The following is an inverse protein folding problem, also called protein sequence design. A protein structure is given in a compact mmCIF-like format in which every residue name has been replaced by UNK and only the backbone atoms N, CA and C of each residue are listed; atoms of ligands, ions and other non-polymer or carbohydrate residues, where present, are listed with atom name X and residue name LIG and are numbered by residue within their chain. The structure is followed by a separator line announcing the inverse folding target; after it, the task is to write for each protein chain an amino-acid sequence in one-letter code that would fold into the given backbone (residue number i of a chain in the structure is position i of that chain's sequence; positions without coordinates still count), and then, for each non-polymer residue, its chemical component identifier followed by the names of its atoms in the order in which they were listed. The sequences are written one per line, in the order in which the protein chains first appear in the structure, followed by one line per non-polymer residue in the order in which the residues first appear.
data_IF_661463139997
#
_entry.id   IF_661463139997
#
_cell.length_a   1.000
_cell.length_b   1.000
_cell.length_c   1.000
_cell.angle_alpha   90.00
_cell.angle_beta   90.00
_cell.angle_gamma   90.00
#
_symmetry.space_group_name_H-M   'P 1'
#
loop_
_entity.id
_entity.type
_entity.pdbx_description
1 polymer ?
#
# COMPACT_ATOMS: atom_id res chain seq x y z
N UNK A 1 20.33 5.12 5.51
CA UNK A 1 19.73 4.51 4.21
C UNK A 1 21.40 5.14 2.78
N UNK A 2 21.50 4.41 1.79
CA UNK A 2 22.84 4.65 1.33
C UNK A 2 22.67 5.69 -0.27
N UNK A 3 23.58 6.60 -0.42
CA UNK A 3 23.13 6.94 -1.79
C UNK A 3 23.17 6.31 -2.97
N UNK A 4 22.79 6.62 -3.88
CA UNK A 4 23.13 5.68 -5.37
C UNK A 4 24.43 5.65 -5.70
N UNK A 5 25.30 6.32 -5.56
CA UNK A 5 26.62 6.44 -6.08
C UNK A 5 27.45 5.50 -5.06
N UNK A 6 27.18 5.49 -3.90
CA UNK A 6 27.65 4.02 -3.05
C UNK A 6 27.22 2.98 -2.70
N UNK A 7 26.41 2.87 -3.25
CA UNK A 7 25.80 1.33 -3.50
C UNK A 7 26.52 0.71 -3.81
N UNK A 8 27.33 0.60 -4.77
CA UNK A 8 27.73 -0.74 -5.42
C UNK A 8 29.55 -1.10 -4.39
N UNK A 9 29.73 -0.17 -3.91
CA UNK A 9 31.27 -0.52 -3.05
C UNK A 9 30.42 -0.96 -1.58
N UNK A 10 29.31 -0.67 -0.91
CA UNK A 10 28.80 -0.87 -0.33
C UNK A 10 28.02 -2.59 -0.38
N UNK A 11 27.71 -2.84 -1.28
CA UNK A 11 27.14 -4.29 -1.81
C UNK A 11 28.26 -4.75 -2.03
N UNK A 12 29.02 -4.28 -2.64
CA UNK A 12 30.10 -5.27 -2.60
C UNK A 12 31.21 -5.93 -1.53
N UNK A 13 31.37 -5.17 -0.88
CA UNK A 13 32.09 -5.03 0.49
C UNK A 13 31.35 -5.95 1.31
N UNK A 14 29.99 -5.64 1.44
CA UNK A 14 28.80 -6.40 2.65
C UNK A 14 28.61 -8.06 1.92
N UNK A 15 29.02 -8.41 0.59
CA UNK A 15 28.59 -9.68 0.13
C UNK A 15 29.42 -10.69 0.50
N UNK A 16 30.71 -10.05 0.73
CA UNK A 16 32.08 -10.60 0.91
C UNK A 16 31.89 -11.57 2.32
N UNK A 17 30.85 -10.99 3.29
CA UNK A 17 30.44 -11.58 4.99
C UNK A 17 29.46 -12.36 4.55
N UNK A 18 28.13 -12.38 3.52
CA UNK A 18 26.96 -12.89 3.76
C UNK A 18 26.08 -12.54 2.20
N UNK A 19 25.16 -13.26 2.11
CA UNK A 19 24.16 -12.44 1.47
C UNK A 19 23.42 -11.24 1.79
N UNK A 20 23.47 -9.89 0.43
CA UNK A 20 23.08 -9.15 0.81
C UNK A 20 21.82 -8.40 0.37
N UNK A 21 20.30 -7.95 1.47
CA UNK A 21 19.50 -7.58 0.80
C UNK A 21 19.36 -6.06 0.79
N UNK A 22 18.82 -5.71 -0.19
CA UNK A 22 18.85 -3.93 -0.39
C UNK A 22 17.16 -3.89 -0.34
N UNK A 23 16.41 -2.70 0.25
CA UNK A 23 15.32 -2.46 0.35
C UNK A 23 15.32 -1.21 -0.72
N UNK A 24 14.40 -1.09 -1.78
CA UNK A 24 14.67 -0.17 -2.60
C UNK A 24 13.70 0.57 -3.52
N UNK A 25 12.78 1.02 -2.73
CA UNK A 25 11.25 1.10 -2.93
C UNK A 25 10.98 1.56 -4.54
N UNK A 26 11.69 2.80 -4.82
CA UNK A 26 11.65 3.66 -5.83
C UNK A 26 12.96 2.70 -7.13
N UNK A 27 13.31 1.12 -6.40
CA UNK A 27 14.11 0.84 -8.15
C UNK A 27 15.92 1.02 -7.36
N UNK A 28 16.69 0.23 -8.30
CA UNK A 28 17.67 -0.05 -7.87
C UNK A 28 18.35 0.72 -9.12
N UNK A 29 19.37 1.73 -9.13
CA UNK A 29 19.90 2.22 -10.40
C UNK A 29 21.08 0.65 -10.86
N UNK A 30 21.07 0.98 -12.20
CA UNK A 30 21.97 0.35 -13.15
C UNK A 30 21.16 -0.92 -13.90
N UNK A 31 19.89 -1.12 -13.81
CA UNK A 31 19.07 -2.38 -14.17
C UNK A 31 19.19 -3.74 -13.97
N UNK A 32 19.95 -3.33 -12.32
CA UNK A 32 19.81 -4.76 -11.30
C UNK A 32 18.80 -5.55 -11.52
N UNK A 33 18.64 -6.46 -11.67
CA UNK A 33 17.01 -7.47 -11.00
C UNK A 33 16.75 -7.02 -9.43
N UNK A 34 15.67 -6.83 -9.39
CA UNK A 34 15.07 -6.13 -8.18
C UNK A 34 13.57 -7.48 -8.20
N UNK A 35 13.31 -7.65 -6.96
CA UNK A 35 12.07 -8.04 -6.71
C UNK A 35 10.98 -7.21 -6.91
N UNK A 36 9.62 -7.15 -7.54
CA UNK A 36 8.35 -6.45 -7.38
C UNK A 36 7.61 -6.69 -6.55
N UNK A 37 6.73 -5.56 -5.38
CA UNK A 37 5.55 -6.38 -4.43
C UNK A 37 4.58 -5.32 -5.14
N UNK A 38 3.32 -5.58 -4.66
CA UNK A 38 2.26 -4.90 -4.56
C UNK A 38 1.11 -5.29 -3.46
N UNK A 39 0.97 -3.88 -2.35
CA UNK A 39 -0.04 -4.03 -1.37
C UNK A 39 -1.73 -5.01 -2.05
N UNK A 40 -1.95 -4.28 -3.41
CA UNK A 40 -3.33 -4.72 -4.23
C UNK A 40 -2.86 -5.87 -3.76
N UNK A 41 -1.96 -6.82 -4.80
CA UNK A 41 -2.17 -8.53 -4.61
C UNK A 41 -2.24 -8.94 -4.00
N UNK A 42 -1.76 -8.34 -3.03
CA UNK A 42 -1.35 -9.41 -1.28
C UNK A 42 -2.87 -9.12 -1.26
N UNK A 43 -3.61 -8.02 -1.47
CA UNK A 43 -4.92 -7.64 -0.51
C UNK A 43 -6.19 -8.71 -1.42
N UNK A 44 -5.94 -10.02 -1.53
CA UNK A 44 -6.90 -11.42 -2.07
C UNK A 44 -7.98 -11.28 -1.76
N UNK A 45 -8.45 -10.68 -0.23
CA UNK A 45 -9.75 -11.44 0.67
C UNK A 45 -10.23 -10.12 1.65
N UNK A 46 -11.02 -10.22 1.97
CA UNK A 46 -10.70 -9.25 3.29
C UNK A 46 -10.01 -9.45 4.31
N UNK A 47 -9.45 -10.16 5.07
CA UNK A 47 -8.81 -10.43 6.19
C UNK A 47 -7.21 -9.81 5.43
N UNK A 48 -6.66 -10.16 4.01
CA UNK A 48 -5.59 -9.57 3.76
C UNK A 48 -5.69 -8.01 3.46
N UNK A 49 -6.19 -7.82 2.92
CA UNK A 49 -6.37 -6.69 2.91
C UNK A 49 -6.73 -5.62 3.95
N UNK A 50 -7.53 -6.15 5.13
CA UNK A 50 -7.44 -5.67 6.53
C UNK A 50 -6.09 -5.57 7.56
N UNK A 51 -5.43 -6.50 7.15
CA UNK A 51 -4.19 -6.50 7.67
C UNK A 51 -2.96 -5.52 6.91
N UNK A 52 -3.65 -5.41 5.45
CA UNK A 52 -2.34 -4.71 4.64
C UNK A 52 -2.54 -3.31 4.91
N UNK A 53 -4.03 -2.64 5.16
CA UNK A 53 -4.16 -1.50 5.52
C UNK A 53 -4.03 -1.24 6.94
N UNK A 54 -4.01 -2.01 7.42
CA UNK A 54 -3.09 -2.06 8.92
C UNK A 54 -1.32 -1.60 9.10
N UNK A 55 -0.96 -2.59 8.21
CA UNK A 55 0.41 -1.96 8.14
C UNK A 55 0.60 -0.81 7.31
N UNK A 56 0.01 -0.94 6.50
CA UNK A 56 0.10 1.21 5.95
C UNK A 56 -0.08 1.82 6.83
N UNK A 57 -0.82 1.77 7.54
CA UNK A 57 -1.27 2.80 8.54
C UNK A 57 -0.32 2.82 9.43
N UNK A 58 0.08 2.32 10.15
CA UNK A 58 1.39 2.25 11.05
C UNK A 58 2.56 2.27 10.62
N UNK A 59 3.02 2.24 9.26
CA UNK A 59 4.53 2.52 8.72
C UNK A 59 4.09 4.19 8.31
N UNK A 60 2.82 4.45 8.37
CA UNK A 60 2.82 6.01 8.03
C UNK A 60 2.92 6.80 9.34
N UNK A 61 2.82 6.28 10.68
CA UNK A 61 2.65 6.79 11.92
C UNK A 61 4.53 6.73 12.31
N UNK A 62 4.69 7.94 12.21
CA UNK A 62 6.26 8.70 13.33
C UNK A 62 5.88 8.06 14.59
N UNK A 63 4.92 8.85 15.07
CA UNK A 63 4.58 8.71 16.39
C UNK A 63 3.48 7.95 16.72
N UNK A 64 3.02 7.10 18.22
CA UNK A 64 1.51 6.76 18.20
C UNK A 64 1.19 8.06 19.16
N UNK A 65 0.02 8.58 18.71
CA UNK A 65 -1.22 9.56 19.08
C UNK A 65 -1.92 9.20 19.36
N UNK A 66 -2.70 9.10 20.61
CA UNK A 66 -4.05 8.62 20.63
C UNK A 66 -5.12 9.58 20.57
N UNK A 67 -5.13 10.30 20.11
CA UNK A 67 -6.16 11.40 19.37
C UNK A 67 -6.31 11.47 17.92
N UNK A 68 -5.00 10.57 17.14
CA UNK A 68 -5.31 10.65 15.66
C UNK A 68 -6.20 8.74 15.74
N UNK A 69 -5.86 8.11 16.60
CA UNK A 69 -6.23 6.69 16.62
C UNK A 69 -8.08 6.53 15.62
N UNK A 70 -8.86 7.51 16.36
CA UNK A 70 -10.21 7.07 15.68
C UNK A 70 -10.46 7.51 14.11
N UNK A 71 -9.44 8.44 13.56
CA UNK A 71 -9.47 9.02 11.99
C UNK A 71 -8.62 8.02 11.35
N UNK A 72 -7.65 7.26 12.13
CA UNK A 72 -6.56 6.07 11.73
C UNK A 72 -7.46 5.02 11.35
N UNK A 73 -8.54 4.60 12.62
CA UNK A 73 -9.38 3.59 12.25
C UNK A 73 -10.30 3.29 10.96
N UNK A 74 -10.87 4.32 10.86
CA UNK A 74 -11.88 4.42 9.59
C UNK A 74 -10.61 4.53 8.25
N UNK A 75 -9.62 5.36 8.33
CA UNK A 75 -8.36 5.13 7.21
C UNK A 75 -8.44 3.98 6.71
N UNK A 76 -7.88 3.15 7.88
CA UNK A 76 -7.77 1.45 7.71
C UNK A 76 -8.84 0.84 7.24
N UNK A 77 -10.67 0.93 7.83
CA UNK A 77 -11.56 0.63 6.80
C UNK A 77 -11.15 1.08 5.29
N UNK A 78 -11.57 1.97 5.04
CA UNK A 78 -11.38 2.68 3.84
C UNK A 78 -10.35 2.20 2.90
N UNK A 79 -9.03 2.23 3.70
CA UNK A 79 -8.05 1.57 2.36
C UNK A 79 -8.02 0.04 2.32
N UNK A 80 -8.43 -1.02 3.18
CA UNK A 80 -9.19 -2.18 3.19
C UNK A 80 -9.70 -2.30 1.52
N UNK A 81 -11.11 -1.36 1.83
CA UNK A 81 -11.97 -1.89 0.74
C UNK A 81 -11.23 -0.97 -0.84
N UNK A 82 -10.44 -0.18 -0.70
CA UNK A 82 -10.09 0.15 -1.88
C UNK A 82 -8.70 -0.66 -2.29
N UNK A 83 -8.02 -1.58 -1.08
CA UNK A 83 -7.12 -2.59 -2.07
C UNK A 83 -8.09 -3.42 -2.54
N UNK A 84 -9.10 -4.37 -1.78
CA UNK A 84 -9.79 -4.97 -2.29
C UNK A 84 -10.46 -4.93 -3.30
N UNK A 85 -11.18 -4.01 -3.55
CA UNK A 85 -11.81 -3.53 -4.78
C UNK A 85 -10.91 -3.32 -5.84
N UNK A 86 -9.72 -3.22 -5.97
CA UNK A 86 -8.84 -2.28 -6.52
C UNK A 86 -7.58 -4.29 -7.29
N UNK A 87 -8.10 -5.14 -6.49
CA UNK A 87 -7.73 -6.46 -6.48
C UNK A 87 -8.30 -7.48 -7.67
N UNK A 88 -9.97 -7.07 -6.94
CA UNK A 88 -10.97 -7.71 -7.73
C UNK A 88 -11.12 -7.32 -9.19
N UNK A 89 -10.80 -5.34 -9.35
CA UNK A 89 -10.97 -4.81 -10.52
C UNK A 89 -9.91 -5.46 -11.61
N UNK A 90 -9.26 -5.88 -10.92
CA UNK A 90 -7.76 -6.07 -11.33
C UNK A 90 -6.92 -5.02 -12.06
N UNK A 91 -7.14 -3.88 -11.33
CA UNK A 91 -6.72 -2.18 -11.47
C UNK A 91 -5.95 -2.04 -10.94
N UNK A 92 -5.68 -3.22 -10.12
CA UNK A 92 -4.17 -2.65 -9.23
C UNK A 92 -3.65 -1.59 -8.51
N UNK A 93 -2.33 -1.02 -8.33
CA UNK A 93 -2.18 0.00 -7.42
C UNK A 93 -2.89 1.52 -8.71
N UNK A 94 -3.00 1.77 -9.72
CA UNK A 94 -3.70 2.74 -10.51
C UNK A 94 -4.75 2.68 -10.25
N UNK A 95 -5.69 1.73 -9.72
CA UNK A 95 -7.11 1.87 -9.56
C UNK A 95 -7.28 2.40 -8.01
N UNK A 96 -6.33 1.88 -7.21
CA UNK A 96 -6.30 1.90 -5.71
C UNK A 96 -5.98 3.40 -5.46
N UNK A 97 -5.29 3.89 -6.06
CA UNK A 97 -4.55 5.49 -6.36
C UNK A 97 -5.20 6.58 -6.84
N UNK A 98 -6.16 5.75 -7.60
CA UNK A 98 -7.37 6.81 -8.65
C UNK A 98 -8.51 7.00 -7.72
N UNK A 99 -9.29 5.61 -6.97
CA UNK A 99 -10.52 6.03 -6.39
C UNK A 99 -9.81 6.79 -4.36
N UNK A 100 -8.84 6.24 -4.05
CA UNK A 100 -8.22 7.52 -2.84
C UNK A 100 -8.31 8.87 -3.20
N UNK A 101 -7.66 9.21 -4.56
CA UNK A 101 -7.54 10.78 -4.77
C UNK A 101 -9.26 11.27 -4.75
N UNK A 102 -9.66 10.28 -5.43
CA UNK A 102 -11.35 10.83 -5.68
C UNK A 102 -12.16 11.05 -4.30
N UNK A 103 -11.84 10.29 -3.22
CA UNK A 103 -12.59 10.11 -2.09
C UNK A 103 -13.98 9.97 -2.20
N UNK A 104 -14.49 10.74 -1.62
CA UNK A 104 -16.09 10.57 -1.69
C UNK A 104 -16.59 9.98 -3.09
N UNK A 105 -16.23 10.81 -3.30
CA UNK A 105 -17.02 10.63 -5.46
C UNK A 105 -16.56 9.16 -6.17
N UNK A 106 -15.67 8.42 -5.79
CA UNK A 106 -15.44 6.64 -5.86
C UNK A 106 -16.44 6.10 -5.10
N UNK A 107 -17.30 6.09 -4.07
CA UNK A 107 -18.43 5.44 -2.94
C UNK A 107 -18.87 4.57 -3.97
N UNK A 108 -20.07 5.19 -4.35
CA UNK A 108 -20.71 4.27 -5.22
C UNK A 108 -20.00 3.04 -6.35
N UNK A 109 -18.70 3.78 -6.71
CA UNK A 109 -18.25 2.91 -8.02
C UNK A 109 -17.77 1.48 -7.09
N UNK A 110 -17.03 2.35 -5.42
CA UNK A 110 -15.85 1.35 -5.32
C UNK A 110 -17.15 0.01 -4.45
N UNK A 111 -18.37 0.37 -4.08
CA UNK A 111 -19.43 -0.15 -3.58
C UNK A 111 -19.99 -1.37 -4.31
N UNK A 112 -19.68 -1.09 -5.34
CA UNK A 112 -20.89 -1.98 -6.94
C UNK A 112 -19.50 -3.08 -7.21
N UNK A 113 -18.32 -2.42 -6.89
CA UNK A 113 -17.02 -3.77 -6.75
C UNK A 113 -17.54 -4.67 -5.81
N UNK A 114 -17.21 -4.20 -4.40
CA UNK A 114 -17.49 -5.25 -3.29
C UNK A 114 -18.54 -5.74 -2.72
N UNK A 115 -19.81 -4.87 -3.02
CA UNK A 115 -20.99 -5.64 -2.67
C UNK A 115 -21.15 -7.35 -3.22
N UNK A 116 -20.85 -7.59 -4.77
CA UNK A 116 -21.48 -9.07 -4.56
C UNK A 116 -20.79 -9.95 -3.98
N UNK A 117 -19.10 -9.62 -3.60
CA UNK A 117 -18.69 -10.81 -2.74
C UNK A 117 -18.51 -10.69 -1.17
N UNK A 118 -17.81 -9.17 -1.01
CA UNK A 118 -17.57 -8.90 0.11
C UNK A 118 -18.72 -7.57 0.75
N UNK A 119 -19.95 -7.83 1.08
CA UNK A 119 -20.86 -7.00 1.42
C UNK A 119 -20.64 -6.19 2.79
N UNK A 120 -19.77 -6.95 3.49
CA UNK A 120 -19.55 -6.05 5.05
C UNK A 120 -18.55 -5.05 4.45
N UNK A 121 -17.28 -5.46 3.67
CA UNK A 121 -16.50 -4.63 3.25
C UNK A 121 -16.69 -3.64 2.60
N UNK A 122 -17.39 -3.54 2.10
CA UNK A 122 -18.77 -3.00 1.50
C UNK A 122 -19.17 -1.94 2.00
N UNK A 123 -19.87 -2.06 3.51
CA UNK A 123 -20.73 -1.86 4.15
C UNK A 123 -19.41 -0.68 5.13
N UNK A 124 -18.13 -1.39 5.34
CA UNK A 124 -17.39 -0.85 6.26
C UNK A 124 -16.34 0.32 5.16
N UNK A 125 -16.09 0.01 4.01
CA UNK A 125 -15.55 0.91 3.26
C UNK A 125 -16.34 2.41 3.28
N UNK A 126 -17.92 2.16 3.31
CA UNK A 126 -19.10 3.15 2.69
C UNK A 126 -18.87 4.11 3.91
N UNK A 127 -19.01 3.68 5.18
CA UNK A 127 -19.68 4.26 6.66
C UNK A 127 -18.97 5.29 6.50
N UNK A 128 -17.39 6.16 6.90
CA UNK A 128 -17.01 6.57 7.11
C UNK A 128 -17.41 8.17 6.27
N UNK A 129 -17.95 8.16 4.61
CA UNK A 129 -18.08 8.72 3.79
C UNK A 129 -19.47 9.04 4.29
N UNK A 130 -20.23 8.23 4.33
CA UNK A 130 -22.15 8.32 4.81
C UNK A 130 -22.23 8.75 5.70
N UNK A 131 -21.04 8.73 7.24
CA UNK A 131 -21.84 9.35 8.57
C UNK A 131 -21.67 10.58 9.04
N UNK A 132 -20.02 10.63 8.40
CA UNK A 132 -18.95 11.87 8.95
C UNK A 132 -19.84 13.09 7.98
N UNK A 133 -20.18 14.44 9.48
CA UNK A 133 -19.85 15.43 8.76
C UNK A 133 -19.15 15.92 8.48
N UNK A 134 -19.34 17.36 6.93
CA UNK A 134 -17.97 17.87 6.48
C UNK A 134 -16.69 17.67 6.95
N UNK A 135 -16.44 18.59 7.87
CA UNK A 135 -15.54 18.38 8.33
C UNK A 135 -14.39 17.15 9.10
N UNK A 136 -14.90 16.38 9.09
CA UNK A 136 -14.74 14.52 9.89
C UNK A 136 -14.53 13.74 8.18
N UNK A 137 -14.67 14.46 7.07
CA UNK A 137 -14.49 13.38 6.07
C UNK A 137 -13.28 14.17 5.25
N UNK A 138 -12.77 15.38 5.52
CA UNK A 138 -11.63 16.21 5.16
C UNK A 138 -10.38 16.00 6.18
N UNK A 139 -10.62 15.44 6.90
CA UNK A 139 -9.61 14.80 8.13
C UNK A 139 -9.55 13.76 8.09
N UNK A 140 -10.53 12.46 7.53
CA UNK A 140 -10.08 11.13 6.77
C UNK A 140 -9.60 11.26 5.85
N UNK A 141 -9.54 11.94 4.70
CA UNK A 141 -8.76 11.87 3.51
C UNK A 141 -7.46 12.75 3.91
N UNK A 142 -7.23 13.76 4.75
CA UNK A 142 -5.90 13.92 4.93
C UNK A 142 -5.14 12.72 5.59
N UNK A 143 -5.76 12.44 6.18
CA UNK A 143 -5.21 10.71 7.02
C UNK A 143 -4.98 9.93 5.89
N UNK A 144 -5.75 9.66 4.95
CA UNK A 144 -5.38 8.54 3.89
C UNK A 144 -4.26 9.08 2.83
N UNK A 145 -4.12 10.41 2.42
CA UNK A 145 -3.40 10.93 1.54
C UNK A 145 -1.90 10.92 2.81
N UNK A 146 -1.95 10.81 3.91
CA UNK A 146 -0.44 10.66 4.46
C UNK A 146 -0.13 9.45 4.29
N UNK A 147 -1.26 8.48 4.53
CA UNK A 147 -0.91 6.77 4.71
C UNK A 147 -0.83 6.19 3.07
N UNK A 148 -0.93 6.95 2.13
CA UNK A 148 -0.79 6.55 1.02
C UNK A 148 0.32 7.44 -0.01
N UNK A 149 0.92 8.43 0.64
CA UNK A 149 2.26 9.26 0.66
C UNK A 149 2.56 8.88 -0.68
N UNK A 150 3.61 7.43 -0.19
CA UNK A 150 4.97 7.14 -0.76
C UNK A 150 4.32 6.85 -2.68
N UNK A 151 3.03 6.31 -2.95
CA UNK A 151 2.52 6.42 -4.39
C UNK A 151 2.65 7.81 -5.35
N UNK A 152 2.66 8.77 -4.64
CA UNK A 152 2.93 9.93 -5.07
C UNK A 152 4.09 9.87 -5.97
N UNK A 153 5.13 9.22 -5.54
CA UNK A 153 6.40 8.79 -6.16
C UNK A 153 5.76 8.24 -7.98
N UNK A 154 6.67 8.39 -9.21
CA UNK A 154 6.38 7.83 -10.12
C UNK A 154 7.25 6.10 -10.15
N UNK A 155 7.94 6.28 -9.63
CA UNK A 155 9.38 5.32 -9.74
C UNK A 155 8.34 4.21 -8.77
N UNK A 156 7.88 4.45 -7.65
CA UNK A 156 7.60 3.51 -6.31
C UNK A 156 6.55 2.80 -6.86
N UNK A 157 5.21 3.93 -8.02
CA UNK A 157 3.86 3.12 -8.49
C UNK A 157 4.44 2.42 -9.54
N UNK A 158 5.24 2.13 -10.42
CA UNK A 158 6.12 1.53 -11.42
C UNK A 158 6.07 0.36 -10.55
N UNK A 159 7.15 0.28 -9.64
CA UNK A 159 7.70 -0.94 -9.02
C UNK A 159 6.52 -1.67 -8.08
N UNK A 160 5.43 -0.83 -7.83
CA UNK A 160 4.28 -1.47 -7.32
C UNK A 160 3.24 -1.86 -7.95
N UNK A 161 3.70 -2.10 -9.60
CA UNK A 161 2.41 -2.39 -10.66
C UNK A 161 2.27 -4.32 -10.29
N UNK A 162 3.02 -4.78 -9.76
CA UNK A 162 2.90 -6.00 -10.19
C UNK A 162 4.08 -6.98 -8.52
N UNK A 163 3.55 -8.06 -8.26
CA UNK A 163 4.39 -8.73 -7.40
C UNK A 163 5.12 -9.84 -7.90
N UNK A 164 6.17 -10.32 -8.22
CA UNK A 164 7.01 -11.65 -9.00
C UNK A 164 8.09 -12.10 -8.05
N UNK A 165 7.45 -12.41 -7.03
CA UNK A 165 8.28 -13.27 -6.27
C UNK A 165 7.28 -13.91 -5.31
N UNK A 166 7.74 -15.45 -4.43
CA UNK A 166 7.00 -15.96 -3.64
C UNK A 166 8.26 -15.71 -2.29
N UNK A 167 7.60 -15.55 -1.12
CA UNK A 167 8.43 -15.55 -0.07
C UNK A 167 9.24 -16.48 0.28
N UNK A 168 9.35 -17.95 -0.42
CA UNK A 168 9.91 -18.80 -0.45
C UNK A 168 11.61 -18.74 -1.27
N UNK A 169 10.84 -18.18 -2.76
CA UNK A 169 11.63 -17.67 -3.51
C UNK A 169 12.58 -16.33 -3.20
N UNK A 170 12.17 -15.33 -2.24
CA UNK A 170 12.88 -14.32 -2.00
C UNK A 170 13.50 -14.86 -1.10
N UNK A 171 13.42 -15.92 0.43
CA UNK A 171 14.55 -16.38 1.29
C UNK A 171 15.21 -17.00 0.51
N UNK A 172 15.39 -18.28 -0.61
CA UNK A 172 16.45 -19.53 -1.03
C UNK A 172 17.13 -18.97 -2.40
N UNK A 173 16.55 -17.54 -2.96
CA UNK A 173 17.05 -17.56 -4.25
C UNK A 173 17.50 -15.75 -4.64
N UNK A 174 16.36 -15.62 -4.40
CA UNK A 174 16.51 -13.82 -4.76
C UNK A 174 16.89 -12.86 -3.61
N UNK A 175 18.23 -12.97 -3.16
CA UNK A 175 18.43 -11.88 -1.76
C UNK A 175 18.42 -9.89 -2.08
N UNK A 176 17.41 -10.02 -2.76
CA UNK A 176 16.84 -8.38 -3.35
C UNK A 176 15.89 -8.19 -3.04
N UNK A 177 14.94 -6.88 -2.01
CA UNK A 177 13.71 -6.51 -2.10
C UNK A 177 13.98 -5.27 -3.15
#
# INVERSE_FOLDING_TARGET
TTKAADLEAIYNSRRALGPVWVIAPAGLPGGRATAHWSPVDYARDADSAERMAEWMADAAQKHYDPRAEPWIAQARAILAGLLLAAHISKGGIRAFREWLALGKDAVDHVRAILEPDYPEVAMDYAQPWLKLHEDGAGSVQFTLNVVAAVYRNKDVRVVAERTDFSPEQLLDENGTV
#
